data_IF_747870199324
#
_entry.id   IF_747870199324
#
_cell.length_a   1.000
_cell.length_b   1.000
_cell.length_c   1.000
_cell.angle_alpha   90.00
_cell.angle_beta   90.00
_cell.angle_gamma   90.00
#
_symmetry.space_group_name_H-M   'P 1'
#
loop_
_entity.id
_entity.type
_entity.pdbx_description
1 polymer ?
#
# COMPACT_ATOMS: atom_id res chain seq x y z
N UNK A 1 13.23 8.42 0.67
CA UNK A 1 12.36 7.30 0.07
C UNK A 1 10.94 7.36 -0.45
N UNK A 2 10.16 6.30 -1.01
CA UNK A 2 10.02 6.62 -2.08
C UNK A 2 8.01 6.23 -1.39
N UNK A 3 6.60 6.15 -1.85
CA UNK A 3 5.38 6.14 -1.66
C UNK A 3 5.50 5.16 -2.45
N UNK A 4 4.42 4.13 -2.55
CA UNK A 4 3.83 2.41 -3.47
C UNK A 4 2.57 2.72 -2.92
N UNK A 5 1.99 3.73 -3.55
CA UNK A 5 0.64 3.22 -3.42
C UNK A 5 -0.05 2.64 -5.00
N UNK A 6 -1.01 1.25 -4.73
CA UNK A 6 -1.15 0.82 -6.14
C UNK A 6 -2.20 1.09 -6.84
N UNK A 7 -3.61 1.73 -5.88
CA UNK A 7 -5.20 1.82 -6.28
C UNK A 7 -5.58 3.00 -5.23
N UNK A 8 -5.90 3.82 -6.04
CA UNK A 8 -6.34 5.57 -5.24
C UNK A 8 -7.56 5.80 -5.86
N UNK A 9 -8.35 6.75 -4.89
CA UNK A 9 -9.06 7.24 -5.90
C UNK A 9 -8.54 9.03 -6.57
N UNK A 10 -8.94 9.33 -7.67
CA UNK A 10 -8.96 10.53 -8.35
C UNK A 10 -9.89 11.32 -7.98
N UNK A 11 -9.39 12.60 -6.90
CA UNK A 11 -10.81 13.41 -6.95
C UNK A 11 -11.11 14.62 -8.39
N UNK A 12 -10.25 14.25 -9.19
CA UNK A 12 -10.17 15.38 -11.07
C UNK A 12 -10.83 14.27 -11.88
N UNK A 13 -10.58 13.01 -12.05
CA UNK A 13 -10.97 12.07 -12.59
C UNK A 13 -12.57 11.49 -12.17
N UNK A 14 -12.85 11.64 -10.83
CA UNK A 14 -13.87 10.78 -10.07
C UNK A 14 -13.58 9.49 -10.11
N UNK A 15 -12.21 8.90 -10.25
CA UNK A 15 -12.67 7.20 -10.09
C UNK A 15 -11.59 6.77 -9.83
N UNK A 16 -11.48 5.30 -9.62
CA UNK A 16 -9.91 4.60 -8.93
C UNK A 16 -9.03 4.35 -10.06
N UNK A 17 -7.45 4.97 -9.33
CA UNK A 17 -6.44 4.51 -10.51
C UNK A 17 -6.01 3.59 -10.13
N UNK A 18 -5.24 2.89 -10.77
CA UNK A 18 -4.48 1.81 -10.48
C UNK A 18 -2.86 2.12 -11.41
N UNK A 19 -2.26 2.76 -10.55
CA UNK A 19 -0.59 2.92 -10.84
C UNK A 19 0.03 2.11 -11.81
N UNK A 20 0.26 2.03 -12.66
CA UNK A 20 0.82 0.76 -13.94
C UNK A 20 2.40 0.15 -13.85
N UNK A 21 3.42 1.16 -13.21
CA UNK A 21 4.12 1.45 -12.74
C UNK A 21 4.31 -0.39 -12.74
N UNK A 22 5.43 -1.10 -12.99
CA UNK A 22 5.86 -2.51 -12.46
C UNK A 22 6.69 -2.58 -11.46
N UNK A 23 7.22 -3.45 -10.97
CA UNK A 23 8.53 -3.70 -9.35
C UNK A 23 9.45 -3.18 -10.37
N UNK A 24 10.07 -3.42 -11.57
CA UNK A 24 11.33 -3.65 -11.71
C UNK A 24 11.43 -1.87 -12.24
N UNK A 25 10.42 -1.21 -12.27
CA UNK A 25 10.55 0.29 -12.36
C UNK A 25 11.02 0.98 -11.21
N UNK A 26 11.01 0.73 -9.82
CA UNK A 26 10.74 0.89 -8.59
C UNK A 26 12.59 0.34 -8.78
N UNK A 27 13.10 -0.68 -8.41
CA UNK A 27 14.20 -1.44 -8.32
C UNK A 27 15.27 -0.17 -9.33
N UNK A 28 14.88 0.11 -10.32
CA UNK A 28 15.94 0.61 -11.62
C UNK A 28 15.98 2.08 -11.01
N UNK A 29 14.69 2.85 -10.18
CA UNK A 29 15.07 4.40 -10.09
C UNK A 29 15.90 4.12 -8.41
N UNK A 30 15.54 3.12 -8.08
CA UNK A 30 17.02 2.87 -7.01
C UNK A 30 17.85 2.90 -7.39
N UNK A 31 18.72 2.16 -8.46
CA UNK A 31 20.05 1.95 -8.05
C UNK A 31 20.54 3.22 -8.70
N UNK A 32 19.89 4.17 -9.99
CA UNK A 32 20.12 5.21 -10.18
C UNK A 32 20.38 6.35 -8.63
N UNK A 33 19.71 6.62 -7.66
CA UNK A 33 19.38 7.05 -6.94
C UNK A 33 20.88 6.91 -5.91
N UNK A 34 21.17 5.47 -5.90
CA UNK A 34 22.19 4.59 -4.86
C UNK A 34 23.47 5.18 -5.77
N UNK A 35 23.49 5.06 -7.28
CA UNK A 35 24.94 5.05 -8.54
C UNK A 35 25.20 6.75 -7.69
N UNK A 36 24.30 7.39 -8.14
CA UNK A 36 24.58 9.26 -7.89
C UNK A 36 24.89 9.88 -6.34
N UNK A 37 24.12 9.31 -5.79
CA UNK A 37 24.52 9.92 -4.42
C UNK A 37 24.89 9.02 -3.26
N UNK A 38 24.90 7.66 -3.57
CA UNK A 38 25.86 7.13 -2.45
C UNK A 38 24.55 6.35 -1.45
N UNK A 39 22.85 6.52 -1.68
CA UNK A 39 21.78 6.48 -0.63
C UNK A 39 20.99 5.44 -0.94
N UNK A 40 20.44 4.74 -0.39
CA UNK A 40 19.88 3.39 -0.75
C UNK A 40 18.33 3.89 -0.38
N UNK A 41 17.65 3.64 -0.91
CA UNK A 41 15.94 3.88 -1.41
C UNK A 41 15.19 2.52 -1.09
N UNK A 42 14.51 3.19 0.57
CA UNK A 42 13.69 2.59 1.45
C UNK A 42 12.02 3.29 0.76
N UNK A 43 10.86 2.44 0.78
CA UNK A 43 9.67 2.33 0.67
C UNK A 43 9.53 2.97 2.14
N UNK A 44 8.68 4.42 2.16
CA UNK A 44 8.28 4.86 3.66
C UNK A 44 6.60 4.68 3.81
N UNK A 45 6.14 4.55 2.45
CA UNK A 45 4.48 4.62 2.35
C UNK A 45 4.29 3.65 1.44
N UNK A 46 4.24 2.04 2.11
CA UNK A 46 3.49 1.15 1.10
C UNK A 46 1.87 0.80 1.56
N UNK A 47 1.45 1.23 0.41
CA UNK A 47 -0.09 0.91 0.84
C UNK A 47 -0.58 -0.06 1.44
N UNK A 48 -1.67 -0.16 2.36
CA UNK A 48 -1.92 -0.99 3.14
C UNK A 48 -3.21 -0.74 3.83
N UNK A 49 -3.96 0.49 3.32
CA UNK A 49 -5.44 0.63 3.74
C UNK A 49 -6.13 1.59 2.64
N UNK A 50 -7.18 1.67 2.72
CA UNK A 50 -7.77 2.02 1.65
C UNK A 50 -7.72 3.93 1.55
N UNK A 51 -7.59 4.54 0.14
CA UNK A 51 -7.64 4.93 -0.18
C UNK A 51 -8.38 5.52 -1.24
N UNK A 52 -9.90 6.12 -0.23
CA UNK A 52 -11.10 6.61 -1.13
C UNK A 52 -11.42 7.59 -1.61
N UNK A 53 -12.96 8.52 -1.86
CA UNK A 53 -13.59 9.65 -1.79
C UNK A 53 -13.40 10.80 -0.29
N UNK A 54 -13.06 9.69 0.33
CA UNK A 54 -13.57 10.38 1.71
C UNK A 54 -12.25 9.38 2.85
N UNK A 55 -12.43 10.05 4.11
CA UNK A 55 -11.44 9.14 5.06
C UNK A 55 -12.21 7.87 5.05
N UNK A 56 -11.43 6.81 5.59
CA UNK A 56 -11.84 5.52 5.81
C UNK A 56 -13.39 5.53 6.42
N UNK A 57 -13.12 6.31 7.69
CA UNK A 57 -14.79 6.20 8.82
C UNK A 57 -15.51 6.37 7.84
N UNK A 58 -15.47 7.33 7.15
CA UNK A 58 -16.87 8.63 6.35
C UNK A 58 -17.25 7.08 5.11
N UNK A 59 -16.89 6.67 5.20
CA UNK A 59 -17.10 5.35 3.66
C UNK A 59 -17.66 3.93 4.16
N UNK A 60 -18.50 3.60 3.38
CA UNK A 60 -18.80 1.91 3.51
C UNK A 60 -17.62 1.16 3.54
N UNK A 61 -17.83 -0.10 3.99
CA UNK A 61 -17.04 -0.99 3.28
C UNK A 61 -16.58 -1.50 1.85
N UNK A 62 -17.44 -1.33 1.85
CA UNK A 62 -17.82 -1.39 0.24
C UNK A 62 -16.69 -0.65 -0.47
N UNK A 63 -16.83 0.48 0.10
CA UNK A 63 -16.07 1.84 -1.27
C UNK A 63 -15.14 1.45 -0.86
N UNK A 64 -14.43 1.40 0.97
CA UNK A 64 -13.37 0.74 1.07
C UNK A 64 -12.43 -0.23 0.05
N UNK A 65 -13.12 -1.24 -0.16
CA UNK A 65 -12.53 -2.55 -0.81
C UNK A 65 -12.65 -2.12 -1.90
N UNK A 66 -12.88 -1.05 -2.59
CA UNK A 66 -12.32 -0.76 -3.97
C UNK A 66 -11.26 -0.54 -4.07
N UNK A 67 -9.97 0.29 -2.58
CA UNK A 67 -9.25 0.52 -2.92
C UNK A 67 -8.01 -0.64 -2.45
N UNK A 68 -8.65 -1.44 -1.11
CA UNK A 68 -7.84 -2.14 -0.33
C UNK A 68 -8.70 -2.96 0.49
N UNK A 69 -8.89 -4.12 -0.18
CA UNK A 69 -9.38 -5.52 0.19
C UNK A 69 -8.05 -6.31 0.31
N UNK A 70 -8.55 -7.77 0.99
CA UNK A 70 -7.49 -8.64 1.67
C UNK A 70 -6.93 -9.11 0.66
N UNK A 71 -7.16 -9.49 -0.54
CA UNK A 71 -6.45 -10.26 -1.70
C UNK A 71 -5.32 -8.86 -2.17
N UNK A 72 -5.75 -7.59 -2.10
CA UNK A 72 -5.13 -6.43 -2.75
C UNK A 72 -4.09 -6.14 -1.62
N UNK A 73 -4.47 -6.12 -0.68
CA UNK A 73 -2.78 -6.37 0.77
C UNK A 73 -1.97 -7.16 0.07
N UNK A 74 -2.67 -8.47 0.19
CA UNK A 74 -1.68 -9.21 -0.14
C UNK A 74 -0.74 -9.27 -1.27
N UNK A 75 -2.11 -8.54 -2.66
CA UNK A 75 -1.05 -8.54 -3.84
C UNK A 75 -0.28 -6.81 -3.78
N UNK A 76 -0.56 -5.93 -2.48
CA UNK A 76 0.90 -5.13 -2.55
C UNK A 76 1.57 -5.59 -1.86
N UNK A 77 1.93 -6.04 -0.40
CA UNK A 77 3.33 -6.78 -0.27
C UNK A 77 3.85 -7.76 -0.81
N UNK A 78 3.33 -8.70 -2.26
CA UNK A 78 3.85 -9.34 -3.02
C UNK A 78 4.27 -8.71 -4.18
N UNK A 79 3.93 -7.37 -4.67
CA UNK A 79 4.49 -6.61 -5.58
C UNK A 79 5.38 -6.12 -4.85
N UNK A 80 5.92 -5.13 -3.66
CA UNK A 80 6.63 -4.99 -2.63
C UNK A 80 7.67 -5.60 -2.50
N UNK A 81 7.69 -7.37 -2.47
CA UNK A 81 8.53 -8.21 -2.22
C UNK A 81 9.39 -8.37 -3.62
N UNK A 82 8.89 -8.31 -5.04
CA UNK A 82 9.23 -7.84 -6.03
C UNK A 82 9.77 -6.27 -6.51
N UNK A 83 10.03 -5.39 -6.09
CA UNK A 83 10.58 -4.62 -6.30
C UNK A 83 12.19 -4.68 -5.52
N UNK A 84 13.19 -5.29 -5.22
CA UNK A 84 13.75 -5.44 -4.38
C UNK A 84 14.65 -4.89 -3.46
N UNK A 85 13.35 -3.62 -2.83
CA UNK A 85 14.25 -2.72 -2.09
C UNK A 85 13.82 -3.40 -0.77
N UNK A 86 15.10 -3.29 0.10
CA UNK A 86 15.42 -4.09 1.45
C UNK A 86 14.70 -3.79 2.68
N UNK A 87 13.88 -1.91 2.50
CA UNK A 87 12.91 -1.76 3.54
C UNK A 87 11.82 -1.11 3.08
N UNK A 88 10.54 -1.60 3.97
CA UNK A 88 9.25 -0.84 3.82
C UNK A 88 8.50 -0.76 5.21
N UNK A 89 7.73 0.68 4.96
CA UNK A 89 6.96 0.76 6.45
C UNK A 89 5.15 0.67 5.84
N UNK A 90 4.84 -0.16 6.22
CA UNK A 90 3.69 -0.27 5.91
C UNK A 90 2.41 1.13 6.02
N UNK A 91 1.51 1.97 5.43
CA UNK A 91 0.58 2.48 5.87
C UNK A 91 -0.43 1.86 6.24
N UNK A 92 -1.46 1.80 7.26
CA UNK A 92 -2.44 1.40 7.62
C UNK A 92 -2.81 0.81 8.94
N UNK A 93 -1.73 1.06 10.01
CA UNK A 93 -2.29 0.01 11.00
C UNK A 93 -3.08 0.27 12.00
N UNK A 94 -3.77 1.73 11.87
CA UNK A 94 -5.04 2.15 12.50
C UNK A 94 -5.83 1.42 11.80
N UNK A 95 -6.08 1.38 10.53
CA UNK A 95 -7.05 0.67 9.84
C UNK A 95 -7.53 -0.77 10.24
N UNK A 96 -6.21 -1.48 10.31
CA UNK A 96 -6.48 -2.88 10.36
C UNK A 96 -6.82 -3.28 11.90
N UNK A 97 -6.36 -2.78 12.86
CA UNK A 97 -7.19 -2.40 14.08
C UNK A 97 -8.99 -2.46 14.09
N UNK A 98 -8.85 -1.44 13.44
CA UNK A 98 -10.43 -0.97 13.36
C UNK A 98 -11.04 -2.40 12.86
N UNK A 99 -10.52 -2.51 11.45
CA UNK A 99 -11.16 -3.86 11.03
C UNK A 99 -11.55 -5.06 11.79
N UNK A 100 -10.31 -5.64 12.58
CA UNK A 100 -10.06 -6.17 13.29
C UNK A 100 -11.66 -6.01 14.55
N UNK A 101 -11.69 -4.56 15.08
CA UNK A 101 -12.25 -4.88 16.66
C UNK A 101 -14.04 -4.24 16.21
N UNK A 102 -14.10 -3.59 15.26
CA UNK A 102 -15.13 -2.68 14.71
C UNK A 102 -16.32 -3.87 13.29
N UNK A 103 -15.29 -3.64 12.56
CA UNK A 103 -15.43 -4.77 11.60
C UNK A 103 -15.57 -6.62 11.65
N UNK A 104 -15.15 -6.63 13.16
CA UNK A 104 -14.98 -8.29 12.94
C UNK A 104 -13.94 -9.35 11.87
N UNK A 105 -13.69 -8.27 11.24
CA UNK A 105 -12.56 -8.84 9.80
C UNK A 105 -11.20 -8.50 10.53
N UNK A 106 -10.62 -9.70 11.00
CA UNK A 106 -9.50 -10.48 11.46
C UNK A 106 -7.92 -10.38 10.40
N UNK A 107 -8.64 -11.25 9.27
CA UNK A 107 -7.60 -11.15 7.81
C UNK A 107 -6.63 -10.63 7.28
N UNK A 108 -6.40 -9.19 7.74
CA UNK A 108 -5.35 -8.27 7.58
C UNK A 108 -4.58 -7.83 8.84
N UNK A 109 -5.40 -8.15 9.75
CA UNK A 109 -4.48 -8.27 11.21
C UNK A 109 -3.38 -9.20 11.01
N UNK A 110 -4.17 -10.47 11.11
CA UNK A 110 -3.21 -11.58 11.60
C UNK A 110 -2.30 -11.66 9.85
N UNK A 111 -2.41 -11.44 8.87
CA UNK A 111 -1.71 -11.82 7.49
C UNK A 111 -0.24 -10.32 8.12
N UNK A 112 -0.69 -9.24 8.64
CA UNK A 112 0.52 -8.06 8.43
C UNK A 112 1.52 -8.98 9.77
N UNK A 113 0.83 -9.33 10.85
CA UNK A 113 1.56 -10.07 11.95
C UNK A 113 2.86 -11.08 11.27
N UNK A 114 2.28 -11.59 10.52
CA UNK A 114 3.66 -12.11 9.83
C UNK A 114 4.94 -11.96 8.70
N UNK A 115 4.66 -10.22 8.56
CA UNK A 115 5.75 -9.20 8.56
C UNK A 115 6.75 -9.10 9.22
N UNK A 116 6.38 -9.08 10.30
CA UNK A 116 7.47 -8.23 11.73
C UNK A 116 7.53 -9.70 12.27
#
# INVERSE_FOLDING_TARGET
>A
GITMYRRVWSKEFKIYLTHIFPPTFYYRKALIINKIFGKEVICIELQAEPWGPKLSYDISLEEQEKSMDFNRFQKNINFAKKTGLKEFYLWGAEWWYWMKTKQNKLEIWEEAKKLF
#
